data_IF_169072774685
#
_entry.id   IF_169072774685
#
_cell.length_a   1.000
_cell.length_b   1.000
_cell.length_c   1.000
_cell.angle_alpha   90.00
_cell.angle_beta   90.00
_cell.angle_gamma   90.00
#
_symmetry.space_group_name_H-M   'P 1'
#
loop_
_entity.id
_entity.type
_entity.pdbx_description
1 polymer ?
#
# COMPACT_ATOMS: atom_id res chain seq x y z
N UNK A 1 -2.57 48.74 -8.72
CA UNK A 1 -3.04 47.92 -9.65
C UNK A 1 -2.84 46.86 -8.83
N UNK A 2 -3.78 45.99 -7.84
CA UNK A 2 -3.15 44.48 -7.20
C UNK A 2 -3.67 43.58 -8.01
N UNK A 3 -3.57 42.48 -8.58
CA UNK A 3 -4.38 41.88 -9.60
C UNK A 3 -3.73 40.26 -9.16
N UNK A 4 -4.65 39.86 -8.61
CA UNK A 4 -4.83 38.33 -8.35
C UNK A 4 -4.17 37.60 -8.58
N UNK A 5 -3.13 37.16 -7.53
CA UNK A 5 -1.80 35.66 -7.78
C UNK A 5 -2.54 34.81 -6.75
N UNK A 6 -3.73 34.77 -6.71
CA UNK A 6 -4.37 33.60 -5.32
C UNK A 6 -4.76 32.49 -5.84
N UNK A 7 -4.19 31.66 -7.01
CA UNK A 7 -5.15 30.58 -7.90
C UNK A 7 -3.92 29.56 -7.89
N UNK A 8 -2.65 30.20 -8.18
CA UNK A 8 -1.71 29.26 -8.06
C UNK A 8 -1.15 28.45 -7.44
N UNK A 9 -0.65 28.99 -6.36
CA UNK A 9 -0.33 28.36 -4.74
C UNK A 9 -0.61 27.42 -4.67
N UNK A 10 -2.18 27.34 -4.50
CA UNK A 10 -3.33 26.57 -3.93
C UNK A 10 -3.48 25.54 -4.63
N UNK A 11 -3.08 25.02 -5.90
CA UNK A 11 -2.76 24.47 -7.20
C UNK A 11 -0.93 24.01 -6.98
N UNK A 12 -0.46 24.12 -6.74
CA UNK A 12 1.21 23.89 -6.14
C UNK A 12 1.45 23.30 -5.23
N UNK A 13 0.34 23.61 -3.66
CA UNK A 13 0.33 22.91 -2.42
C UNK A 13 -0.26 22.01 -2.35
N UNK A 14 -1.51 21.78 -3.41
CA UNK A 14 -2.07 20.56 -3.24
C UNK A 14 -0.77 19.44 -4.10
N UNK A 15 -0.52 19.81 -5.04
CA UNK A 15 0.52 19.15 -5.64
C UNK A 15 1.89 18.99 -4.87
N UNK A 16 2.32 19.52 -3.89
CA UNK A 16 3.66 19.29 -3.37
C UNK A 16 2.84 18.21 -2.20
N UNK A 17 2.05 18.52 -1.57
CA UNK A 17 1.48 17.89 -0.73
C UNK A 17 1.57 16.04 -1.13
N UNK A 18 0.63 15.83 -2.45
CA UNK A 18 0.85 14.53 -2.99
C UNK A 18 1.94 14.06 -3.17
N UNK A 19 2.83 14.69 -3.85
CA UNK A 19 4.52 14.42 -4.17
C UNK A 19 5.19 13.64 -2.90
N UNK A 20 5.05 14.80 -1.93
CA UNK A 20 5.83 14.61 -0.71
C UNK A 20 4.79 13.14 0.08
N UNK A 21 3.59 12.66 0.06
CA UNK A 21 2.84 11.38 0.24
C UNK A 21 3.66 10.43 -0.70
N UNK A 22 3.68 10.58 -1.60
CA UNK A 22 4.30 9.50 -2.87
C UNK A 22 5.72 9.50 -2.26
N UNK A 23 6.64 10.10 -2.09
CA UNK A 23 7.97 10.24 -1.55
C UNK A 23 8.03 9.10 -0.35
N UNK A 24 7.32 9.84 0.74
CA UNK A 24 6.61 8.91 1.83
C UNK A 24 6.94 7.51 1.85
N UNK A 25 5.88 6.84 0.86
CA UNK A 25 5.41 5.79 0.71
C UNK A 25 6.46 4.94 0.04
N UNK A 26 7.30 5.62 -1.09
CA UNK A 26 8.34 4.84 -2.01
C UNK A 26 9.79 4.64 -0.79
N UNK A 27 9.92 5.90 0.10
CA UNK A 27 11.04 5.72 1.08
C UNK A 27 10.78 4.60 2.23
N UNK A 28 9.42 4.18 2.50
CA UNK A 28 9.07 3.10 3.24
C UNK A 28 9.15 2.26 2.92
N UNK A 29 9.10 2.19 1.06
CA UNK A 29 9.08 0.96 0.69
C UNK A 29 10.39 0.60 -0.04
N UNK A 30 11.23 1.41 -0.06
CA UNK A 30 13.37 0.78 0.19
C UNK A 30 13.70 0.67 1.54
N UNK A 31 12.62 1.49 2.58
CA UNK A 31 13.21 0.64 3.98
C UNK A 31 12.73 -0.42 4.15
N UNK A 32 11.83 -1.04 3.85
CA UNK A 32 11.28 -2.36 4.17
C UNK A 32 12.03 -3.41 3.08
N UNK A 33 12.75 -2.81 1.99
CA UNK A 33 13.29 -3.74 0.93
C UNK A 33 14.71 -4.01 1.49
N UNK A 34 15.49 -3.45 2.04
CA UNK A 34 16.10 -3.33 2.77
C UNK A 34 16.42 -3.95 3.81
N UNK A 35 15.45 -4.31 4.83
CA UNK A 35 15.51 -5.04 6.04
C UNK A 35 14.84 -6.76 5.25
N UNK A 36 14.03 -6.98 4.37
CA UNK A 36 13.48 -8.06 4.12
C UNK A 36 12.92 -7.70 2.47
N UNK A 37 14.35 -7.91 1.56
CA UNK A 37 14.03 -8.26 -0.01
C UNK A 37 13.60 -8.95 -0.45
N UNK A 38 12.38 -10.08 0.30
CA UNK A 38 11.97 -11.37 -0.14
C UNK A 38 10.70 -10.98 -1.15
N UNK A 39 9.83 -9.82 -0.69
CA UNK A 39 9.02 -9.04 -1.84
C UNK A 39 9.17 -9.06 -3.16
N UNK A 40 10.40 -8.41 -3.58
CA UNK A 40 10.92 -8.44 -5.08
C UNK A 40 11.10 -9.48 -5.55
N UNK A 41 11.46 -10.39 -5.06
CA UNK A 41 12.35 -12.28 -5.61
C UNK A 41 11.22 -12.48 -6.50
N UNK A 42 9.54 -12.02 -6.62
CA UNK A 42 8.82 -12.47 -7.45
C UNK A 42 8.00 -11.01 -8.36
N UNK A 43 9.27 -10.29 -8.07
CA UNK A 43 8.68 -8.77 -9.31
C UNK A 43 9.52 -8.98 -10.46
N UNK A 44 9.56 -9.59 -11.82
CA UNK A 44 10.50 -9.32 -12.71
C UNK A 44 11.74 -8.08 -12.74
N UNK A 45 12.83 -8.92 -13.25
CA UNK A 45 14.07 -7.37 -13.43
C UNK A 45 13.61 -6.40 -14.33
N UNK A 46 13.67 -5.27 -14.25
CA UNK A 46 13.46 -4.31 -15.40
C UNK A 46 12.22 -3.95 -15.55
N UNK A 47 10.59 -4.29 -14.20
CA UNK A 47 9.56 -3.39 -14.29
C UNK A 47 9.65 -2.37 -13.62
N UNK A 48 8.62 -1.67 -14.16
CA UNK A 48 8.31 -0.45 -13.84
C UNK A 48 7.37 -0.99 -12.57
N UNK A 49 7.41 0.44 -11.09
CA UNK A 49 7.04 -0.33 -10.00
C UNK A 49 6.41 0.78 -9.90
N UNK A 50 5.08 0.53 -9.20
CA UNK A 50 4.27 1.43 -8.50
C UNK A 50 3.73 1.17 -7.13
N UNK A 51 3.59 1.72 -6.24
CA UNK A 51 2.99 1.58 -5.00
C UNK A 51 2.19 2.13 -4.22
N UNK A 52 1.21 1.30 -3.67
CA UNK A 52 0.13 2.06 -2.92
C UNK A 52 -0.37 2.02 -1.64
N UNK A 53 -0.55 2.31 -0.55
CA UNK A 53 -1.03 2.03 0.86
C UNK A 53 -2.75 1.99 0.96
N UNK A 54 -2.89 0.83 1.80
CA UNK A 54 -4.35 0.87 1.64
C UNK A 54 -4.79 -0.04 3.46
N UNK A 55 -6.08 0.61 3.43
CA UNK A 55 -6.42 0.22 4.47
C UNK A 55 -7.90 -0.97 4.55
N UNK A 56 -7.53 -2.09 4.57
CA UNK A 56 -8.81 -3.47 4.08
C UNK A 56 -8.88 -3.83 5.43
N UNK A 57 -10.01 -4.06 5.86
CA UNK A 57 -10.12 -4.54 7.48
C UNK A 57 -9.48 -3.92 8.40
N UNK A 58 -9.07 -3.01 8.54
CA UNK A 58 -8.50 -2.19 9.86
C UNK A 58 -6.57 -2.59 9.48
N UNK A 59 -6.56 -3.63 8.45
CA UNK A 59 -4.93 -3.64 8.31
C UNK A 59 -4.78 -2.69 7.43
N UNK A 60 -3.46 -2.17 7.46
CA UNK A 60 -2.60 -0.83 6.99
C UNK A 60 -1.74 -2.44 5.47
N UNK A 61 -2.23 -2.01 4.67
CA UNK A 61 -1.26 -3.14 3.48
C UNK A 61 -0.70 -2.33 2.48
N UNK A 62 0.73 -2.83 1.88
CA UNK A 62 1.33 -1.86 0.98
C UNK A 62 1.29 -3.12 -0.20
N UNK A 63 0.47 -2.35 -1.14
CA UNK A 63 0.16 -2.95 -2.53
C UNK A 63 1.48 -2.43 -3.55
N UNK A 64 2.08 -3.30 -4.45
CA UNK A 64 2.51 -3.02 -5.61
C UNK A 64 2.59 -3.62 -6.56
N UNK A 65 2.06 -2.78 -7.94
CA UNK A 65 2.29 -2.79 -8.94
C UNK A 65 3.27 -2.79 -9.55
N UNK A 66 3.33 -4.17 -10.70
CA UNK A 66 4.26 -4.04 -12.01
C UNK A 66 4.33 -4.66 -13.07
N UNK A 67 5.13 -3.99 -14.23
CA UNK A 67 5.06 -4.15 -15.30
C UNK A 67 6.22 -4.21 -15.88
N UNK A 68 6.71 -5.57 -16.86
CA UNK A 68 7.68 -5.38 -17.21
C UNK A 68 7.93 -4.50 -18.35
N UNK A 69 9.16 -3.26 -18.29
CA UNK A 69 9.62 -2.70 -19.37
C UNK A 69 9.57 -2.87 -21.01
N UNK A 70 9.86 -4.39 -21.39
CA UNK A 70 9.89 -4.82 -22.24
C UNK A 70 8.63 -5.32 -22.68
N UNK A 71 7.23 -5.23 -22.04
CA UNK A 71 6.28 -5.73 -22.76
C UNK A 71 4.77 -4.66 -22.64
N UNK A 72 4.15 -5.17 -23.53
CA UNK A 72 2.55 -4.66 -23.81
C UNK A 72 1.64 -5.16 -22.80
N UNK A 73 2.10 -6.30 -21.82
CA UNK A 73 2.12 -6.77 -20.96
C UNK A 73 0.91 -6.32 -19.91
N UNK A 74 -0.14 -6.98 -18.75
CA UNK A 74 -1.25 -5.84 -17.80
C UNK A 74 -0.30 -5.59 -17.05
N UNK A 75 -0.47 -5.01 -16.41
CA UNK A 75 -0.25 -4.31 -14.78
C UNK A 75 -0.64 -5.46 -13.90
N UNK A 76 0.07 -6.17 -13.13
CA UNK A 76 0.13 -6.94 -12.12
C UNK A 76 0.54 -6.32 -10.73
N UNK A 77 -0.65 -6.76 -10.03
CA UNK A 77 -0.86 -5.88 -8.36
C UNK A 77 -0.23 -7.50 -7.41
N UNK A 78 0.27 -6.73 -6.45
CA UNK A 78 0.13 -7.66 -4.99
C UNK A 78 0.45 -7.13 -4.03
N UNK A 79 0.44 -7.96 -3.01
CA UNK A 79 0.79 -7.10 -1.39
C UNK A 79 2.01 -7.52 -1.36
N UNK A 80 2.65 -6.68 -0.68
CA UNK A 80 4.14 -6.67 -0.35
C UNK A 80 4.64 -5.90 0.88
N UNK A 81 3.56 -5.59 1.53
CA UNK A 81 4.29 -5.46 2.93
C UNK A 81 3.30 -5.25 3.92
N UNK A 82 2.94 -5.46 5.13
CA UNK A 82 2.21 -5.31 6.20
C UNK A 82 2.39 -4.61 6.94
N UNK A 83 1.90 -2.93 6.89
CA UNK A 83 2.12 -1.99 7.90
C UNK A 83 1.10 -1.56 9.41
N UNK A 84 0.91 -2.80 10.02
CA UNK A 84 0.60 -3.05 10.67
C UNK A 84 -1.43 -3.05 10.58
N UNK A 85 -1.68 -2.79 12.25
CA UNK A 85 -3.57 -2.49 12.03
C UNK A 85 -3.47 -0.89 12.48
N UNK A 86 -4.94 -0.43 12.18
CA UNK A 86 -5.37 0.78 12.81
C UNK A 86 -6.16 0.83 13.92
N UNK A 87 -6.23 0.94 14.84
CA UNK A 87 -7.46 1.30 15.63
C UNK A 87 -7.74 2.23 15.34
N UNK A 88 -9.56 2.47 15.41
CA UNK A 88 -10.21 3.68 14.99
C UNK A 88 -10.21 4.75 16.07
N UNK A 89 -9.45 5.63 15.85
CA UNK A 89 -9.02 7.36 16.53
C UNK A 89 -7.61 7.37 16.85
N UNK A 90 -6.75 7.09 16.09
CA UNK A 90 -4.67 7.45 16.44
C UNK A 90 -5.02 8.26 15.03
N UNK A 91 -5.48 9.47 15.55
CA UNK A 91 -5.70 10.94 14.59
C UNK A 91 -4.22 10.90 14.02
N UNK A 92 -4.10 12.07 12.94
CA UNK A 92 -2.69 12.14 11.46
C UNK A 92 -1.60 12.30 13.11
N UNK A 93 -0.39 12.05 13.20
CA UNK A 93 1.15 12.57 13.66
C UNK A 93 1.74 11.68 13.56
N UNK A 94 2.84 11.69 12.56
CA UNK A 94 4.02 11.68 12.64
C UNK A 94 4.52 10.29 13.39
N UNK A 95 4.38 8.77 13.23
CA UNK A 95 4.22 7.74 13.70
C UNK A 95 5.47 7.22 12.91
N UNK A 96 6.63 7.29 13.68
CA UNK A 96 7.81 6.34 13.61
C UNK A 96 6.92 4.85 13.57
N UNK A 97 7.38 4.43 12.10
CA UNK A 97 6.85 3.15 11.93
C UNK A 97 7.53 2.42 13.00
N UNK A 98 6.60 1.83 13.80
CA UNK A 98 6.85 0.99 15.05
C UNK A 98 6.65 -0.07 14.60
N UNK A 99 6.98 -0.80 13.93
CA UNK A 99 6.38 -2.88 13.74
C UNK A 99 6.23 -3.16 14.84
N UNK A 100 5.38 -2.58 15.36
CA UNK A 100 4.72 -3.67 16.64
C UNK A 100 4.66 -5.13 15.72
N UNK A 101 5.56 -5.98 16.04
CA UNK A 101 5.10 -7.36 14.95
C UNK A 101 4.29 -7.82 16.74
N UNK A 102 2.96 -8.06 16.24
CA UNK A 102 1.67 -8.52 16.50
C UNK A 102 2.09 -10.11 16.83
N UNK A 103 2.17 -10.99 17.82
CA UNK A 103 2.63 -12.37 18.22
C UNK A 103 1.80 -12.76 17.19
N UNK A 104 0.84 -12.77 16.75
CA UNK A 104 -0.11 -13.70 15.78
C UNK A 104 0.76 -13.80 13.97
N UNK A 105 1.22 -14.34 14.26
CA UNK A 105 2.39 -14.51 13.24
C UNK A 105 1.87 -14.66 12.12
N UNK A 106 0.52 -13.96 11.37
CA UNK A 106 0.36 -13.69 9.52
C UNK A 106 1.77 -13.75 8.96
N UNK A 107 1.81 -14.93 8.20
CA UNK A 107 2.52 -14.98 7.11
C UNK A 107 2.62 -14.22 5.72
N UNK A 108 3.80 -13.76 5.03
CA UNK A 108 3.24 -13.21 3.76
C UNK A 108 2.67 -13.93 2.84
N UNK A 109 2.97 -15.41 2.98
CA UNK A 109 2.18 -16.67 2.24
C UNK A 109 0.67 -16.96 2.24
N UNK A 110 0.47 -16.44 3.29
CA UNK A 110 -1.61 -16.48 3.41
C UNK A 110 -1.92 -15.46 2.39
N UNK A 111 -1.47 -14.17 2.24
CA UNK A 111 -1.74 -13.23 1.10
C UNK A 111 -0.85 -12.75 0.05
N UNK A 112 -0.03 -12.95 0.01
CA UNK A 112 1.09 -12.58 -1.01
C UNK A 112 1.03 -13.15 -2.43
N UNK A 113 0.05 -14.35 -2.51
CA UNK A 113 -0.39 -15.14 -3.30
C UNK A 113 -1.13 -14.33 -4.40
N UNK A 114 -2.09 -14.07 -3.57
CA UNK A 114 -3.01 -12.61 -4.34
C UNK A 114 -2.49 -11.71 -5.28
N UNK A 115 -2.69 -12.21 -6.56
CA UNK A 115 -2.64 -11.16 -7.49
C UNK A 115 -3.48 -10.84 -8.20
N UNK A 116 -3.27 -9.91 -8.69
CA UNK A 116 -4.61 -9.83 -10.16
C UNK A 116 -4.13 -8.19 -10.69
N UNK A 117 -4.66 -8.02 -11.99
CA UNK A 117 -4.19 -8.00 -13.45
C UNK A 117 -5.63 -6.66 -13.65
N UNK A 118 -4.39 -5.87 -14.39
CA UNK A 118 -5.24 -4.50 -15.06
C UNK A 118 -4.27 -3.88 -16.05
N UNK A 119 -5.45 -3.35 -17.44
CA UNK A 119 -4.52 -2.41 -18.12
C UNK A 119 -3.72 -1.29 -17.90
N UNK A 120 -4.27 -0.97 -16.62
CA UNK A 120 -3.45 0.05 -16.11
C UNK A 120 -3.40 -0.02 -14.45
N UNK A 121 -1.97 0.62 -13.98
CA UNK A 121 -1.56 0.27 -12.56
C UNK A 121 -2.92 0.35 -11.95
N UNK A 122 -3.38 1.44 -11.82
CA UNK A 122 -4.41 1.73 -10.63
C UNK A 122 -5.50 0.81 -11.02
N UNK A 123 -6.14 0.39 -12.14
CA UNK A 123 -7.19 -1.06 -12.65
C UNK A 123 -6.46 -2.07 -11.68
N UNK A 124 -5.18 -2.70 -12.18
CA UNK A 124 -4.49 -3.61 -10.94
C UNK A 124 -5.24 -3.62 -9.61
N UNK A 125 -4.47 -2.52 -8.93
CA UNK A 125 -4.69 -1.93 -7.45
C UNK A 125 -6.08 -2.17 -7.05
N UNK A 126 -6.91 -1.38 -7.96
CA UNK A 126 -8.50 -1.28 -7.78
C UNK A 126 -9.09 -2.97 -7.67
N UNK A 127 -8.40 -3.88 -8.40
CA UNK A 127 -8.89 -4.97 -8.85
C UNK A 127 -8.40 -6.27 -7.61
N UNK A 128 -6.74 -5.82 -7.14
CA UNK A 128 -6.59 -6.15 -5.56
C UNK A 128 -6.94 -6.34 -4.81
N UNK A 129 -7.41 -4.91 -4.47
CA UNK A 129 -8.13 -4.41 -3.19
C UNK A 129 -9.77 -4.78 -3.15
N UNK A 130 -10.34 -5.05 -4.22
CA UNK A 130 -11.78 -5.49 -4.29
C UNK A 130 -11.23 -6.98 -3.70
N UNK A 131 -10.36 -8.23 -4.22
CA UNK A 131 -10.14 -9.85 -3.81
C UNK A 131 -9.69 -9.43 -2.32
N UNK A 132 -9.40 -8.49 -2.12
CA UNK A 132 -8.64 -8.32 -0.76
C UNK A 132 -9.87 -7.95 0.79
N UNK A 133 -10.81 -7.45 -0.05
CA UNK A 133 -11.99 -6.78 0.93
C UNK A 133 -12.92 -8.38 0.86
N UNK A 134 -12.73 -8.79 -0.16
CA UNK A 134 -13.69 -10.22 -0.11
C UNK A 134 -12.80 -11.40 0.58
N UNK A 135 -11.57 -11.16 0.87
CA UNK A 135 -11.02 -12.35 1.77
C UNK A 135 -11.26 -12.60 3.03
N UNK A 136 -12.13 -13.36 3.55
CA UNK A 136 -12.18 -14.19 4.66
C UNK A 136 -11.18 -13.65 5.86
N UNK A 137 -9.97 -14.20 5.42
CA UNK A 137 -8.92 -14.30 6.34
C UNK A 137 -8.66 -12.55 6.72
N UNK A 138 -9.00 -11.71 6.08
CA UNK A 138 -8.76 -10.30 6.32
C UNK A 138 -10.23 -9.90 7.44
N UNK A 139 -10.97 -10.21 6.58
CA UNK A 139 -12.04 -10.08 7.27
C UNK A 139 -12.11 -10.37 8.98
N UNK A 140 -11.18 -11.59 9.26
CA UNK A 140 -11.57 -12.14 10.29
C UNK A 140 -10.06 -11.58 11.90
N UNK A 141 -9.17 -11.46 10.60
CA UNK A 141 -8.04 -10.73 11.39
C UNK A 141 -8.27 -8.88 11.97
N UNK A 142 -9.44 -8.83 10.78
CA UNK A 142 -10.15 -7.27 11.23
C UNK A 142 -11.34 -7.01 12.50
N UNK A 143 -11.95 -8.51 12.16
CA UNK A 143 -12.93 -8.24 13.70
C UNK A 143 -12.33 -8.43 15.36
N UNK A 144 -12.50 -7.33 15.86
CA UNK A 144 -12.38 -7.45 17.28
C UNK A 144 -12.27 -8.51 18.33
N UNK A 145 -11.65 -9.23 18.60
CA UNK A 145 -11.94 -10.49 19.32
C UNK A 145 -13.42 -10.13 20.33
N UNK A 146 -14.25 -11.00 20.05
CA UNK A 146 -15.57 -10.74 20.67
C UNK A 146 -15.15 -11.48 22.52
N UNK A 147 -14.84 -10.86 23.41
CA UNK A 147 -14.27 -11.71 24.27
C UNK A 147 -15.62 -12.13 24.98
N UNK A 148 -15.23 -13.14 24.97
CA UNK A 148 -16.14 -14.32 25.51
C UNK A 148 -15.74 -14.29 27.11
N UNK A 149 -15.85 -13.51 28.30
CA UNK A 149 -15.52 -14.33 29.34
C UNK A 149 -16.63 -13.34 30.48
#
# INVERSE_FOLDING_TARGET
MTEHNGVDQGIDDIKAARNAMRLNEFRGFLEDLIDDPAPLGLVPDGSTLEIRRVLIHGQRLRLTAYRPMDSDAAWSARVTSQLGTETPGSELGTSTETTQQHPDEWRMSDVGDIIATGLTHQAAFDALAEKLRESSFLAKLGAPETLHR
#
